data_IF_552635194591
#
_entry.id   IF_552635194591
#
_cell.length_a   1.000
_cell.length_b   1.000
_cell.length_c   1.000
_cell.angle_alpha   90.00
_cell.angle_beta   90.00
_cell.angle_gamma   90.00
#
_symmetry.space_group_name_H-M   'P 1'
#
loop_
_entity.id
_entity.type
_entity.pdbx_description
1 polymer ?
#
# COMPACT_ATOMS: atom_id res chain seq x y z
N UNK A 1 30.49 -14.71 -2.15
CA UNK A 1 29.76 -13.47 -1.99
C UNK A 1 28.23 -13.58 -2.46
N UNK A 2 27.14 -14.02 -1.66
CA UNK A 2 25.72 -14.10 -2.05
C UNK A 2 24.87 -13.79 -3.48
N UNK A 3 25.23 -14.50 -4.28
CA UNK A 3 24.51 -14.36 -5.67
C UNK A 3 23.07 -14.24 -5.72
N UNK A 4 22.75 -13.00 -4.62
CA UNK A 4 21.35 -13.42 -4.19
C UNK A 4 21.34 -11.99 -5.51
N UNK A 5 20.03 -12.23 -6.29
CA UNK A 5 19.41 -11.42 -6.64
C UNK A 5 18.80 -10.27 -6.60
N UNK A 6 19.27 -8.67 -7.19
CA UNK A 6 19.48 -7.48 -6.30
C UNK A 6 18.22 -6.79 -6.16
N UNK A 7 17.46 -7.89 -6.87
CA UNK A 7 15.69 -7.38 -6.87
C UNK A 7 15.35 -7.20 -5.90
N UNK A 8 15.35 -8.56 -5.12
CA UNK A 8 14.75 -9.22 -3.87
C UNK A 8 14.79 -7.73 -2.74
N UNK A 9 16.33 -7.22 -2.92
CA UNK A 9 16.56 -5.96 -1.68
C UNK A 9 15.48 -5.15 -2.08
N UNK A 10 15.84 -4.59 -3.47
CA UNK A 10 14.97 -3.20 -3.65
C UNK A 10 13.71 -3.46 -3.80
N UNK A 11 13.25 -4.83 -3.66
CA UNK A 11 11.15 -4.99 -3.76
C UNK A 11 11.24 -4.65 -2.41
N UNK A 12 11.88 -5.38 -1.74
CA UNK A 12 11.65 -5.12 -0.09
C UNK A 12 11.58 -4.00 0.65
N UNK A 13 12.80 -2.71 0.11
CA UNK A 13 12.99 -1.71 0.19
C UNK A 13 11.57 -0.67 -0.02
N UNK A 14 11.48 -0.75 -1.49
CA UNK A 14 9.97 -0.28 -1.92
C UNK A 14 8.71 -0.71 -1.30
N UNK A 15 8.76 -2.18 -0.66
CA UNK A 15 7.26 -2.53 0.23
C UNK A 15 7.48 -1.99 1.08
N UNK A 16 8.92 -1.87 2.13
CA UNK A 16 8.64 -0.89 3.13
C UNK A 16 8.41 0.03 3.17
N UNK A 17 8.58 1.07 2.33
CA UNK A 17 8.46 2.48 1.86
C UNK A 17 7.14 3.02 1.70
N UNK A 18 6.28 1.55 1.19
CA UNK A 18 4.88 1.65 0.63
C UNK A 18 4.62 1.80 1.86
N UNK A 19 4.92 0.99 2.99
CA UNK A 19 3.87 0.97 4.26
C UNK A 19 4.14 1.80 4.71
N UNK A 20 5.12 2.73 5.01
CA UNK A 20 5.15 3.87 5.66
C UNK A 20 4.34 4.90 5.16
N UNK A 21 4.54 5.10 3.83
CA UNK A 21 3.70 6.12 2.46
C UNK A 21 2.01 5.44 3.04
N UNK A 22 1.45 4.60 3.04
CA UNK A 22 0.36 3.96 3.55
C UNK A 22 -0.39 4.46 5.09
N UNK A 23 0.85 4.61 5.68
CA UNK A 23 0.64 5.17 7.63
C UNK A 23 0.66 6.71 7.44
N UNK A 24 1.34 7.21 6.75
CA UNK A 24 1.60 8.91 6.60
C UNK A 24 0.12 9.19 5.87
N UNK A 25 0.00 8.23 4.55
CA UNK A 25 -1.80 8.80 4.44
C UNK A 25 -2.44 8.83 4.78
N UNK A 26 -2.89 7.67 5.59
CA UNK A 26 -3.81 7.68 6.77
C UNK A 26 -3.56 8.72 7.78
N UNK A 27 -2.38 9.15 8.05
CA UNK A 27 -2.36 9.75 9.14
C UNK A 27 -2.97 11.25 8.67
N UNK A 28 -2.14 12.07 7.25
CA UNK A 28 -3.18 13.00 6.52
C UNK A 28 -4.55 13.22 6.25
N UNK A 29 -5.18 11.77 5.69
CA UNK A 29 -6.51 11.75 5.53
C UNK A 29 -6.89 12.14 6.93
N UNK A 30 -6.83 11.63 8.12
CA UNK A 30 -7.18 11.99 9.60
C UNK A 30 -7.15 13.46 9.72
N UNK A 31 -5.94 13.87 9.68
CA UNK A 31 -5.66 15.48 10.33
C UNK A 31 -6.28 16.60 9.00
N UNK A 32 -6.50 15.76 7.80
CA UNK A 32 -7.39 16.87 6.71
C UNK A 32 -8.86 16.46 7.02
N UNK A 33 -9.37 15.28 7.52
CA UNK A 33 -10.79 15.25 8.24
C UNK A 33 -11.42 16.09 9.66
N UNK A 34 -10.08 16.78 10.29
CA UNK A 34 -10.11 17.11 11.56
C UNK A 34 -10.02 18.36 11.45
N UNK A 35 -9.01 19.12 10.64
CA UNK A 35 -8.86 20.34 10.54
C UNK A 35 -9.65 21.03 9.46
N UNK A 36 -10.56 22.24 10.01
CA UNK A 36 -11.41 23.04 8.85
C UNK A 36 -10.69 24.59 8.07
N UNK A 37 -9.19 24.16 8.56
CA UNK A 37 -8.53 25.43 7.99
C UNK A 37 -7.38 24.62 6.92
N UNK A 38 -7.39 25.39 5.41
CA UNK A 38 -6.71 24.50 4.77
C UNK A 38 -5.00 24.94 5.30
N UNK A 39 -5.15 25.80 6.29
CA UNK A 39 -3.25 26.40 6.39
C UNK A 39 -2.96 26.11 7.38
N UNK A 40 -3.50 24.85 7.89
CA UNK A 40 -3.01 24.34 9.20
C UNK A 40 -1.60 23.61 9.10
N UNK A 41 -0.89 24.36 9.73
CA UNK A 41 0.91 23.33 9.51
C UNK A 41 1.20 22.08 9.72
N UNK A 42 0.09 21.75 10.79
CA UNK A 42 0.21 20.12 10.87
C UNK A 42 -0.24 19.59 9.13
N UNK A 43 -1.02 20.09 8.46
CA UNK A 43 -1.89 19.50 7.49
C UNK A 43 -0.79 19.74 6.73
N UNK A 44 -0.12 20.94 6.46
CA UNK A 44 0.83 21.71 5.50
C UNK A 44 2.29 20.61 5.72
N UNK A 45 2.78 20.22 6.94
CA UNK A 45 3.72 19.55 7.29
C UNK A 45 3.26 17.46 7.04
N UNK A 46 2.39 17.24 7.22
CA UNK A 46 2.26 15.71 6.62
C UNK A 46 1.46 15.52 5.37
N UNK A 47 1.20 16.70 4.85
CA UNK A 47 1.06 16.60 3.29
C UNK A 47 2.64 16.95 2.42
N UNK A 48 3.38 17.29 3.17
CA UNK A 48 4.65 17.61 2.37
C UNK A 48 5.80 16.17 2.73
N UNK A 49 5.53 15.84 3.85
CA UNK A 49 6.10 14.47 4.27
C UNK A 49 5.25 12.80 3.17
N UNK A 50 4.20 13.39 3.30
CA UNK A 50 3.84 12.39 1.80
C UNK A 50 3.83 12.37 0.90
N UNK A 51 4.28 13.86 0.01
CA UNK A 51 4.42 13.67 -0.85
C UNK A 51 6.31 13.52 -1.35
N UNK A 52 7.06 13.68 -0.22
CA UNK A 52 8.55 13.50 -0.50
C UNK A 52 8.54 11.86 -0.72
N UNK A 53 7.98 11.28 0.51
CA UNK A 53 7.46 9.60 0.20
C UNK A 53 6.83 9.40 -1.06
N UNK A 54 6.12 9.72 -1.60
CA UNK A 54 5.59 9.67 -2.84
C UNK A 54 6.52 10.06 -3.97
N UNK A 55 7.71 11.03 -3.74
CA UNK A 55 8.03 11.10 -4.86
C UNK A 55 9.14 10.15 -5.40
N UNK A 56 9.80 9.80 -3.91
CA UNK A 56 10.98 8.51 -3.80
C UNK A 56 10.30 7.46 -3.92
N UNK A 57 9.20 7.09 -3.64
CA UNK A 57 8.25 5.91 -4.36
C UNK A 57 8.36 5.67 -5.95
N UNK A 58 7.63 6.95 -6.28
CA UNK A 58 7.70 7.32 -7.73
C UNK A 58 8.83 6.90 -8.61
N UNK A 59 9.96 7.40 -8.21
CA UNK A 59 11.37 7.46 -8.55
C UNK A 59 11.87 5.99 -8.79
N UNK A 60 11.42 5.49 -7.44
CA UNK A 60 11.98 3.84 -7.48
C UNK A 60 11.46 3.01 -8.21
N UNK A 61 10.14 3.08 -8.26
CA UNK A 61 9.08 2.52 -9.19
C UNK A 61 9.34 2.27 -10.76
N UNK A 62 9.70 3.78 -11.18
CA UNK A 62 10.60 3.59 -12.56
C UNK A 62 11.19 3.06 -12.59
N UNK A 63 12.82 2.80 -12.03
CA UNK A 63 13.81 2.36 -12.07
C UNK A 63 13.39 0.91 -12.30
N UNK A 64 12.24 0.35 -10.90
CA UNK A 64 12.13 -0.76 -10.74
C UNK A 64 11.30 -1.32 -12.09
N UNK A 65 10.21 -0.45 -12.55
CA UNK A 65 9.70 -0.72 -14.15
C UNK A 65 10.68 -0.78 -15.42
N UNK A 66 11.53 -0.36 -15.74
CA UNK A 66 12.62 -0.57 -16.18
C UNK A 66 13.61 -1.62 -15.97
N UNK A 67 13.85 -1.78 -15.01
CA UNK A 67 14.63 -3.24 -14.64
C UNK A 67 13.68 -4.30 -15.35
N UNK A 68 12.72 -4.51 -14.67
CA UNK A 68 11.89 -5.63 -15.16
C UNK A 68 11.30 -5.80 -16.64
N UNK A 69 11.38 -4.66 -16.98
CA UNK A 69 11.29 -4.90 -18.84
C UNK A 69 12.47 -5.22 -19.12
N UNK A 70 13.58 -4.96 -19.02
CA UNK A 70 14.89 -5.10 -19.46
C UNK A 70 15.20 -6.83 -18.83
N UNK A 71 14.41 -7.56 -18.10
CA UNK A 71 14.47 -8.98 -17.54
C UNK A 71 13.54 -9.86 -18.58
N UNK A 72 12.16 -9.21 -19.07
CA UNK A 72 11.62 -9.61 -19.49
C UNK A 72 11.71 -9.69 -21.34
N UNK A 73 12.56 -9.08 -21.30
CA UNK A 73 13.23 -8.98 -22.95
C UNK A 73 14.12 -10.29 -22.90
N UNK A 74 14.74 -11.22 -22.12
CA UNK A 74 15.32 -11.93 -22.12
C UNK A 74 15.75 -12.51 -20.54
N UNK A 75 14.68 -13.67 -19.94
CA UNK A 75 14.84 -13.88 -18.98
C UNK A 75 15.73 -15.23 -18.57
N UNK A 76 15.77 -15.75 -19.60
CA UNK A 76 17.01 -16.74 -19.50
C UNK A 76 18.12 -16.67 -19.41
N UNK A 77 18.36 -15.26 -19.91
CA UNK A 77 20.19 -14.91 -19.60
C UNK A 77 20.24 -14.19 -18.35
N UNK A 78 19.38 -13.96 -17.20
CA UNK A 78 19.19 -13.57 -15.94
C UNK A 78 19.14 -15.07 -15.15
N UNK A 79 19.11 -15.74 -15.14
CA UNK A 79 18.27 -17.40 -15.04
C UNK A 79 17.46 -17.33 -14.15
N UNK A 80 16.26 -16.02 -14.77
CA UNK A 80 15.46 -16.35 -14.17
C UNK A 80 14.18 -17.05 -14.97
N UNK A 81 12.88 -17.74 -14.24
CA UNK A 81 11.88 -18.28 -14.65
C UNK A 81 10.56 -17.10 -15.24
N UNK A 82 10.16 -17.52 -16.24
CA UNK A 82 9.14 -16.57 -16.56
C UNK A 82 7.94 -16.28 -15.43
N UNK A 83 7.63 -17.27 -14.48
CA UNK A 83 6.89 -17.23 -13.31
C UNK A 83 7.63 -16.04 -12.56
N UNK A 84 8.71 -16.06 -12.33
CA UNK A 84 9.01 -15.27 -11.81
C UNK A 84 8.99 -13.73 -12.14
N UNK A 85 9.54 -13.56 -13.44
CA UNK A 85 9.47 -12.29 -13.77
C UNK A 85 7.85 -11.94 -14.12
N UNK A 86 7.22 -12.64 -14.10
CA UNK A 86 5.46 -12.18 -14.14
C UNK A 86 4.81 -11.89 -12.92
N UNK A 87 5.70 -12.45 -12.04
CA UNK A 87 5.51 -11.52 -9.91
C UNK A 87 6.14 -10.29 -9.90
N UNK A 88 7.24 -10.31 -10.60
CA UNK A 88 7.94 -8.80 -10.51
C UNK A 88 7.17 -7.73 -11.39
N UNK A 89 6.44 -8.37 -12.31
CA UNK A 89 5.38 -7.36 -12.83
C UNK A 89 4.51 -7.10 -12.15
N UNK A 90 4.05 -7.80 -11.86
CA UNK A 90 2.72 -7.83 -10.98
C UNK A 90 3.10 -7.06 -9.85
N UNK A 91 3.85 -7.20 -8.99
CA UNK A 91 4.36 -6.29 -7.84
C UNK A 91 4.46 -4.61 -8.26
N UNK A 92 4.97 -4.43 -9.59
CA UNK A 92 5.10 -3.06 -9.80
C UNK A 92 4.18 -2.43 -10.03
N UNK A 93 3.40 -3.27 -10.88
CA UNK A 93 1.94 -2.61 -11.45
C UNK A 93 0.93 -2.03 -10.28
N UNK A 94 0.92 -3.12 -9.21
CA UNK A 94 0.15 -3.28 -7.82
C UNK A 94 0.23 -2.08 -7.23
N UNK A 95 2.04 -1.76 -6.78
CA UNK A 95 2.71 -0.63 -6.17
C UNK A 95 2.53 0.48 -7.01
N UNK A 96 2.10 1.13 -8.42
CA UNK A 96 2.25 1.97 -9.29
C UNK A 96 0.64 2.54 -9.31
N UNK A 97 -0.19 1.39 -9.02
CA UNK A 97 -1.59 1.76 -9.27
C UNK A 97 -2.23 2.46 -8.04
N UNK A 98 -1.38 1.44 -6.65
CA UNK A 98 -1.42 2.36 -5.37
C UNK A 98 -1.07 3.71 -5.61
N UNK A 99 0.13 4.01 -5.22
CA UNK A 99 0.83 4.94 -5.70
C UNK A 99 -0.40 6.30 -5.95
N UNK A 100 -0.69 6.00 -7.38
CA UNK A 100 -1.20 6.93 -8.54
C UNK A 100 -2.84 7.06 -7.60
N UNK A 101 -3.71 6.02 -7.26
CA UNK A 101 -4.60 6.21 -6.56
C UNK A 101 -4.40 7.23 -4.58
N UNK A 102 -3.24 7.22 -4.25
CA UNK A 102 -2.74 8.25 -3.07
C UNK A 102 -2.81 9.46 -3.76
N UNK A 103 -2.54 9.90 -4.70
CA UNK A 103 -2.08 10.58 -5.66
C UNK A 103 -3.56 11.88 -6.08
N UNK A 104 -4.19 10.68 -6.85
CA UNK A 104 -5.61 11.23 -7.27
C UNK A 104 -6.20 11.66 -5.63
N UNK A 105 -5.98 11.17 -5.06
CA UNK A 105 -6.68 11.29 -3.79
C UNK A 105 -6.45 12.48 -3.08
N UNK A 106 -5.30 13.14 -3.14
CA UNK A 106 -4.29 13.95 -2.57
C UNK A 106 -4.46 15.42 -3.91
N UNK A 107 -4.99 15.57 -4.95
CA UNK A 107 -5.52 16.36 -5.41
C UNK A 107 -7.07 16.91 -5.53
N UNK A 108 -7.53 16.10 -5.21
CA UNK A 108 -9.35 15.82 -4.49
C UNK A 108 -8.94 17.25 -3.45
N UNK A 109 -9.96 18.49 -3.99
CA UNK A 109 -10.15 19.75 -3.12
C UNK A 109 -10.57 19.27 -1.43
N UNK A 110 -9.98 19.82 -0.69
CA UNK A 110 -10.63 19.70 0.80
C UNK A 110 -12.23 20.39 0.52
N UNK A 111 -12.93 19.40 0.09
CA UNK A 111 -14.44 19.61 0.73
C UNK A 111 -14.51 19.83 1.81
N UNK A 112 -15.19 21.07 2.89
CA UNK A 112 -15.32 21.49 3.86
C UNK A 112 -16.56 20.80 4.33
N UNK A 113 -16.59 19.82 4.86
CA UNK A 113 -17.61 18.92 5.49
C UNK A 113 -18.94 19.97 5.55
N UNK A 114 -18.72 21.30 6.23
CA UNK A 114 -19.85 22.40 6.22
C UNK A 114 -20.04 22.92 4.89
N UNK A 115 -19.80 22.56 3.46
CA UNK A 115 -20.62 23.15 2.69
C UNK A 115 -21.69 22.39 2.18
N UNK A 116 -21.92 21.11 2.83
CA UNK A 116 -23.35 20.44 3.01
C UNK A 116 -24.06 21.04 4.24
N UNK A 117 -24.07 21.71 5.53
CA UNK A 117 -24.70 22.00 6.07
C UNK A 117 -24.75 23.66 6.52
N UNK A 118 -24.34 24.38 5.41
CA UNK A 118 -24.26 25.85 5.77
C UNK A 118 -25.32 26.39 4.48
N UNK A 119 -26.76 26.02 4.34
CA UNK A 119 -27.75 26.40 3.92
C UNK A 119 -29.00 26.92 4.61
N UNK A 120 -29.05 26.77 5.86
CA UNK A 120 -29.84 27.14 7.18
C UNK A 120 -29.27 27.92 8.66
N UNK A 121 -28.56 29.14 8.02
CA UNK A 121 -29.44 29.94 9.25
C UNK A 121 -28.27 31.30 8.90
N UNK A 122 -29.07 32.30 8.20
CA UNK A 122 -28.64 33.67 8.23
C UNK A 122 -30.01 34.06 8.88
N UNK A 123 -29.44 34.22 10.29
CA UNK A 123 -30.27 35.61 11.59
C UNK A 123 -29.19 36.62 11.89
N UNK A 124 -29.57 37.68 11.44
CA UNK A 124 -28.84 38.96 12.01
C UNK A 124 -28.87 38.67 13.54
N UNK A 125 -27.71 39.94 14.13
CA UNK A 125 -28.13 40.37 15.48
C UNK A 125 -26.88 40.97 15.86
N UNK A 126 -27.33 42.30 15.65
CA UNK A 126 -26.24 44.23 15.54
C UNK A 126 -26.24 43.59 17.19
N UNK A 127 -24.93 43.48 17.55
CA UNK A 127 -24.87 43.57 19.49
C UNK A 127 -23.25 45.32 19.35
N UNK A 128 -23.80 46.12 19.74
CA UNK A 128 -22.58 47.31 19.99
C UNK A 128 -22.31 47.13 21.24
N UNK A 129 -21.48 47.20 21.59
CA UNK A 129 -20.94 47.69 23.28
C UNK A 129 -19.30 48.17 23.23
N UNK A 130 -18.80 49.11 23.15
CA UNK A 130 -17.73 49.84 23.36
C UNK A 130 -17.91 49.78 25.00
N UNK A 131 -16.77 49.70 25.90
CA UNK A 131 -16.84 50.17 27.12
C UNK A 131 -15.23 50.26 27.14
N UNK A 132 -15.03 51.77 27.67
CA UNK A 132 -13.36 52.09 27.64
C UNK A 132 -13.10 51.88 29.27
N UNK A 133 -11.68 51.75 28.64
CA UNK A 133 -10.68 51.77 30.49
C UNK A 133 -9.45 51.60 29.62
N UNK A 134 -9.27 53.09 29.27
CA UNK A 134 -7.57 53.77 29.23
C UNK A 134 -6.91 53.10 29.93
N UNK A 135 -5.58 52.95 29.82
CA UNK A 135 -4.19 53.67 30.54
C UNK A 135 -3.24 51.94 30.31
N UNK A 136 -2.87 51.70 29.46
CA UNK A 136 -2.05 50.64 28.87
C UNK A 136 -1.58 50.31 27.39
N UNK A 137 -2.46 51.37 27.00
CA UNK A 137 -2.31 51.05 25.44
C UNK A 137 -1.34 51.55 24.23
N UNK A 138 -0.13 52.08 25.04
CA UNK A 138 1.06 52.35 23.96
C UNK A 138 1.86 51.12 23.69
N UNK A 139 2.01 50.52 24.67
CA UNK A 139 2.96 49.33 24.48
C UNK A 139 2.18 48.23 23.90
N UNK A 140 1.21 47.96 24.54
CA UNK A 140 0.22 46.75 23.85
C UNK A 140 0.06 46.85 22.13
N UNK A 141 -0.21 47.95 21.83
CA UNK A 141 -0.91 48.18 20.44
C UNK A 141 0.40 48.09 19.38
N UNK A 142 1.78 48.14 20.04
CA UNK A 142 3.34 47.99 19.86
C UNK A 142 3.52 46.13 19.81
N UNK A 143 3.45 45.97 20.81
CA UNK A 143 3.33 44.32 20.40
C UNK A 143 2.52 43.52 19.73
N UNK A 144 0.98 44.00 19.46
CA UNK A 144 -0.20 43.46 19.18
C UNK A 144 0.56 43.82 17.44
N UNK A 145 0.91 44.88 16.87
CA UNK A 145 1.44 45.06 15.90
C UNK A 145 2.41 43.80 15.18
N UNK A 146 3.54 44.22 16.40
CA UNK A 146 4.77 43.16 16.16
C UNK A 146 4.11 41.64 15.77
N UNK A 147 3.30 40.94 16.60
CA UNK A 147 2.73 39.14 16.74
C UNK A 147 1.68 39.71 14.89
N UNK A 148 0.74 40.45 14.89
CA UNK A 148 0.58 40.55 13.76
C UNK A 148 1.09 40.58 12.39
N UNK A 149 2.33 41.44 12.54
CA UNK A 149 3.25 41.21 11.50
C UNK A 149 3.80 39.67 11.30
N UNK A 150 4.13 39.19 12.33
CA UNK A 150 5.25 37.99 12.49
C UNK A 150 3.99 36.96 12.36
N UNK A 151 2.97 37.08 12.44
CA UNK A 151 1.92 36.23 11.87
C UNK A 151 1.43 36.24 10.42
N UNK A 152 1.45 37.38 9.72
CA UNK A 152 1.30 37.34 8.31
C UNK A 152 2.92 37.03 7.84
N UNK A 153 4.15 37.03 7.96
CA UNK A 153 4.97 36.42 7.57
C UNK A 153 4.97 35.08 7.86
N UNK A 154 4.26 34.56 9.00
CA UNK A 154 4.07 33.30 8.94
C UNK A 154 3.40 32.69 7.78
N UNK A 155 2.31 33.05 7.64
CA UNK A 155 1.33 32.84 6.62
C UNK A 155 1.57 32.80 5.32
N UNK A 156 2.21 33.52 5.09
CA UNK A 156 3.30 33.85 3.50
C UNK A 156 3.73 33.11 3.29
N UNK A 157 4.82 32.63 4.29
CA UNK A 157 6.00 30.99 4.11
C UNK A 157 4.73 29.69 3.79
N UNK A 158 3.61 29.94 4.63
CA UNK A 158 3.05 28.74 4.04
C UNK A 158 2.30 28.88 2.80
N UNK A 159 1.90 29.44 2.41
CA UNK A 159 1.26 30.08 1.06
C UNK A 159 2.35 29.73 0.20
N UNK A 160 3.57 30.09 -0.02
CA UNK A 160 4.88 30.15 -0.65
C UNK A 160 4.96 28.58 -0.51
N UNK A 161 4.77 27.54 0.56
CA UNK A 161 5.31 26.09 0.39
C UNK A 161 4.43 25.40 -0.01
N UNK A 162 2.64 25.91 0.17
CA UNK A 162 1.46 25.10 -0.80
C UNK A 162 1.77 25.58 -2.29
N UNK A 163 2.75 26.40 -2.84
CA UNK A 163 2.51 26.81 -4.09
C UNK A 163 3.80 25.49 -4.48
N UNK A 164 4.60 25.24 -3.92
CA UNK A 164 5.63 24.41 -4.33
C UNK A 164 5.07 23.10 -4.15
N UNK A 165 4.59 22.67 -3.11
CA UNK A 165 4.07 21.26 -3.12
C UNK A 165 2.82 21.34 -4.19
N UNK A 166 2.24 22.48 -4.65
CA UNK A 166 1.34 21.60 -5.79
C UNK A 166 2.21 21.91 -6.96
N UNK A 167 3.02 22.19 -8.01
CA UNK A 167 4.16 22.04 -8.73
C UNK A 167 4.55 20.42 -8.41
N UNK A 168 4.98 20.08 -7.30
CA UNK A 168 5.37 18.64 -6.76
C UNK A 168 4.36 17.74 -7.19
N UNK A 169 3.29 17.98 -7.17
CA UNK A 169 2.03 17.02 -7.03
C UNK A 169 2.03 17.00 -8.69
N UNK A 170 1.81 17.93 -9.61
CA UNK A 170 1.31 18.12 -10.91
C UNK A 170 2.42 17.19 -11.77
N UNK A 171 3.93 17.39 -11.17
CA UNK A 171 4.74 16.82 -11.69
C UNK A 171 4.56 14.86 -11.00
N UNK A 172 4.64 14.84 -10.53
CA UNK A 172 4.27 13.48 -10.07
C UNK A 172 3.23 12.78 -10.54
N UNK A 173 2.47 13.58 -11.04
CA UNK A 173 0.87 12.88 -11.87
C UNK A 173 1.33 12.47 -13.06
N UNK A 174 2.40 13.35 -14.13
CA UNK A 174 3.05 13.09 -15.60
C UNK A 174 4.02 11.84 -14.83
N UNK A 175 4.87 11.69 -14.40
CA UNK A 175 5.39 10.58 -14.25
C UNK A 175 4.66 9.26 -14.00
N UNK A 176 4.04 9.25 -13.51
CA UNK A 176 3.12 7.82 -12.94
C UNK A 176 1.82 7.97 -14.08
N UNK A 177 1.43 8.81 -14.29
CA UNK A 177 0.64 8.23 -15.69
C UNK A 177 1.39 7.86 -16.63
N UNK A 178 2.39 8.61 -17.22
CA UNK A 178 2.93 7.67 -18.25
C UNK A 178 3.58 6.63 -17.88
N UNK A 179 4.25 5.95 -16.69
CA UNK A 179 3.86 4.71 -16.40
C UNK A 179 3.21 3.53 -15.65
N UNK A 180 1.69 4.22 -15.51
CA UNK A 180 0.11 3.56 -15.87
C UNK A 180 0.24 2.88 -17.16
N UNK A 181 0.90 4.14 -18.09
CA UNK A 181 0.12 3.64 -19.58
C UNK A 181 1.14 2.80 -20.01
N UNK A 182 2.41 2.85 -19.59
CA UNK A 182 3.69 1.88 -19.64
C UNK A 182 3.14 0.60 -19.97
N UNK A 183 2.86 -0.49 -18.75
CA UNK A 183 2.62 -1.15 -17.61
C UNK A 183 0.92 -1.97 -18.67
N UNK A 184 -0.27 -0.22 -19.09
CA UNK A 184 -0.99 -1.06 -19.98
C UNK A 184 -0.97 -1.46 -21.15
N UNK A 185 0.50 -0.97 -21.78
CA UNK A 185 0.66 -1.37 -23.10
C UNK A 185 1.04 -3.06 -22.61
N UNK A 186 1.92 -3.03 -21.95
CA UNK A 186 2.32 -4.43 -21.33
C UNK A 186 1.44 -5.35 -20.95
N UNK A 187 0.25 -5.33 -20.59
CA UNK A 187 -1.09 -5.69 -20.71
C UNK A 187 -1.64 -7.04 -21.34
N UNK A 188 -1.02 -7.09 -22.97
CA UNK A 188 -1.33 -7.28 -24.41
C UNK A 188 -1.33 -8.55 -23.94
N UNK A 189 -0.23 -9.44 -22.53
CA UNK A 189 0.27 -10.96 -22.36
C UNK A 189 -0.10 -10.95 -20.90
N UNK A 190 -1.17 -10.82 -20.19
CA UNK A 190 -1.53 -10.83 -19.26
C UNK A 190 -3.10 -11.64 -18.77
N UNK A 191 -3.31 -12.55 -19.83
CA UNK A 191 -4.61 -13.11 -19.39
C UNK A 191 -4.19 -14.35 -19.64
N UNK A 192 -2.55 -15.13 -19.79
CA UNK A 192 -2.69 -16.24 -19.35
C UNK A 192 -2.06 -16.92 -18.61
N UNK A 193 -1.39 -15.92 -17.54
CA UNK A 193 -0.63 -16.08 -16.33
C UNK A 193 -1.60 -16.24 -15.22
N UNK A 194 -2.59 -15.85 -15.64
CA UNK A 194 -3.79 -15.65 -14.10
C UNK A 194 -4.55 -17.43 -14.13
N UNK A 195 -4.95 -17.43 -15.40
CA UNK A 195 -5.07 -18.85 -15.98
C UNK A 195 -4.16 -20.16 -15.49
N UNK A 196 -3.11 -20.08 -15.74
CA UNK A 196 -1.92 -20.52 -14.87
C UNK A 196 -1.94 -20.42 -13.43
N UNK A 197 -1.50 -19.66 -13.00
CA UNK A 197 -1.87 -19.29 -11.78
C UNK A 197 -2.80 -20.29 -10.81
N UNK A 198 -4.27 -20.08 -11.37
CA UNK A 198 -5.51 -20.89 -10.82
C UNK A 198 -5.45 -22.36 -11.45
N UNK A 199 -4.97 -22.25 -12.35
CA UNK A 199 -4.41 -23.93 -13.27
C UNK A 199 -3.48 -24.61 -11.97
N UNK A 200 -2.43 -24.51 -11.70
CA UNK A 200 -0.96 -24.24 -10.59
C UNK A 200 -1.75 -24.47 -9.57
N UNK A 201 -2.26 -24.02 -8.55
CA UNK A 201 -3.26 -24.22 -7.41
C UNK A 201 -4.13 -25.39 -7.61
N UNK A 202 -4.80 -25.20 -8.49
CA UNK A 202 -5.97 -26.79 -9.49
C UNK A 202 -4.94 -27.81 -8.53
N UNK A 203 -3.88 -28.22 -9.64
CA UNK A 203 -3.14 -28.52 -9.56
C UNK A 203 -2.38 -29.57 -8.66
N UNK A 204 -2.17 -28.18 -7.78
CA UNK A 204 -1.67 -28.71 -5.86
C UNK A 204 -2.34 -28.95 -5.47
N UNK A 205 -3.85 -28.77 -5.25
CA UNK A 205 -4.61 -29.03 -4.22
C UNK A 205 -5.36 -30.42 -4.47
N UNK A 206 -5.47 -30.63 -6.03
CA UNK A 206 -5.37 -32.19 -6.39
C UNK A 206 -3.75 -32.95 -5.98
N UNK A 207 -2.89 -32.80 -6.43
CA UNK A 207 -2.23 -33.66 -5.71
C UNK A 207 -1.50 -33.96 -4.28
N UNK A 208 -1.92 -32.74 -2.99
CA UNK A 208 -2.37 -33.00 -2.12
C UNK A 208 -3.62 -34.06 -1.37
N UNK A 209 -4.90 -33.40 -2.16
CA UNK A 209 -5.94 -34.55 -2.27
C UNK A 209 -5.60 -35.86 -2.34
N UNK A 210 -4.44 -36.29 -3.56
CA UNK A 210 -4.24 -38.00 -4.05
C UNK A 210 -3.21 -37.77 -2.48
N UNK A 211 -2.11 -37.28 -2.65
CA UNK A 211 -1.46 -37.79 -1.13
C UNK A 211 -1.79 -38.09 -0.11
N UNK A 212 -2.92 -37.39 0.35
CA UNK A 212 -3.62 -37.50 1.09
C UNK A 212 -4.68 -39.16 1.29
N UNK A 213 -5.36 -39.01 0.43
CA UNK A 213 -5.62 -40.25 -0.21
C UNK A 213 -5.17 -41.37 -0.05
N UNK A 214 -3.49 -41.36 -0.50
CA UNK A 214 -2.63 -42.29 -0.88
C UNK A 214 -1.95 -42.75 0.26
N UNK A 215 -1.70 -41.68 1.34
CA UNK A 215 -1.34 -42.30 2.71
C UNK A 215 -2.28 -42.73 3.77
N UNK A 216 -3.68 -42.63 3.38
CA UNK A 216 -4.67 -43.49 4.34
C UNK A 216 -4.90 -44.56 4.06
N UNK A 217 -4.94 -44.90 2.14
CA UNK A 217 -4.94 -46.33 1.56
C UNK A 217 -4.45 -46.98 1.86
N UNK A 218 -2.73 -46.46 2.35
CA UNK A 218 -1.65 -47.35 2.83
C UNK A 218 -1.69 -47.90 4.34
N UNK A 219 -1.92 -46.83 4.95
CA UNK A 219 -2.53 -46.99 6.59
C UNK A 219 -3.72 -47.99 6.82
N UNK A 220 -4.74 -47.94 5.90
CA UNK A 220 -5.55 -48.70 6.09
C UNK A 220 -5.83 -49.93 5.68
N UNK A 221 -4.50 -50.31 4.66
CA UNK A 221 -4.59 -51.52 4.06
C UNK A 221 -3.23 -52.39 4.54
N UNK A 222 -2.09 -51.61 5.03
CA UNK A 222 -1.05 -52.27 6.27
C UNK A 222 -1.87 -52.76 7.85
N UNK A 223 -2.20 -51.83 8.01
CA UNK A 223 -3.35 -52.43 9.46
C UNK A 223 -4.05 -53.55 9.14
N UNK A 224 -4.52 -53.28 8.22
CA UNK A 224 -5.89 -54.53 8.11
C UNK A 224 -5.66 -56.31 7.92
N UNK A 225 -3.90 -56.06 7.14
CA UNK A 225 -2.94 -57.23 7.08
C UNK A 225 -2.72 -57.94 8.10
N UNK A 226 -2.17 -56.95 8.45
CA UNK A 226 -1.24 -56.85 9.93
C UNK A 226 -2.35 -57.66 11.08
N UNK A 227 -3.38 -57.13 11.21
CA UNK A 227 -4.48 -57.66 12.11
C UNK A 227 -4.89 -58.99 12.19
N UNK A 228 -5.21 -59.15 10.19
CA UNK A 228 -5.61 -60.39 9.81
C UNK A 228 -4.27 -61.67 9.73
N UNK A 229 -3.23 -61.10 9.72
CA UNK A 229 -2.30 -62.12 9.98
C UNK A 229 -1.98 -62.46 11.77
N UNK A 230 -2.22 -61.54 12.52
CA UNK A 230 -2.50 -62.03 14.19
C UNK A 230 -2.99 -62.90 14.28
N UNK A 231 -4.56 -62.64 13.81
CA UNK A 231 -5.81 -63.80 13.86
C UNK A 231 -5.48 -64.77 13.31
N UNK A 232 -4.87 -64.83 12.28
CA UNK A 232 -4.26 -66.27 11.90
C UNK A 232 -3.17 -67.07 12.80
N UNK A 233 -2.67 -66.68 13.08
CA UNK A 233 -1.29 -66.90 13.95
C UNK A 233 -1.54 -67.55 15.52
N UNK A 234 -2.88 -66.78 15.72
CA UNK A 234 -3.66 -66.86 17.12
C UNK A 234 -4.78 -68.39 17.09
N UNK A 235 -5.01 -68.79 16.04
CA UNK A 235 -6.11 -69.63 15.26
C UNK A 235 -5.30 -71.15 15.24
N UNK A 236 -4.24 -70.82 14.94
CA UNK A 236 -3.10 -71.96 14.66
C UNK A 236 -2.67 -72.43 15.70
N UNK A 237 -2.29 -71.23 16.87
CA UNK A 237 -1.85 -71.74 18.40
C UNK A 237 -2.95 -72.12 19.22
N UNK A 238 -4.23 -72.31 18.95
CA UNK A 238 -5.47 -72.76 19.51
C UNK A 238 -5.75 -74.00 18.86
N UNK A 239 -6.00 -73.71 17.81
CA UNK A 239 -5.72 -75.34 16.66
C UNK A 239 -4.50 -76.66 17.73
N UNK A 240 -3.71 -75.99 17.83
CA UNK A 240 -2.28 -76.79 18.28
C UNK A 240 -2.47 -76.83 19.45
N UNK A 241 -3.20 -76.13 20.72
CA UNK A 241 -3.36 -76.45 21.88
C UNK A 241 -4.50 -77.39 22.09
N UNK A 242 -5.80 -77.49 21.71
CA UNK A 242 -6.52 -77.97 20.99
C UNK A 242 -6.73 -79.74 20.50
N UNK A 243 -5.17 -79.51 20.02
CA UNK A 243 -4.87 -81.39 19.66
C UNK A 243 -3.75 -81.97 20.53
N UNK A 244 -2.95 -80.97 21.02
CA UNK A 244 -2.18 -81.19 21.82
C UNK A 244 -2.59 -81.56 23.34
#
# INVERSE_FOLDING_TARGET
MSDSDPYHQFASDVSSLLSLTRTSFTSYLRIRSLVTSPTNPELLSSKSELLENLQTLTDDLTDLTAAVRAVEADPYRYGLDVSDVSKRRRFVEDATKEVESMKEELEKPVVPLSAAARREDTVESQGRLVTEDEDDERDEDAVARFEHQQQQELMRAQDESMARLQGTVSNLYDVSYEMNHELEVQKTMLDEVEEDVDRVEGKLKKGMKDLNTFIRKNEDTASNWCIGLLILVLVILLFLLLVL
#
